data_IF_528155036829
#
_entry.id   IF_528155036829
#
_cell.length_a   1.000
_cell.length_b   1.000
_cell.length_c   1.000
_cell.angle_alpha   90.00
_cell.angle_beta   90.00
_cell.angle_gamma   90.00
#
_symmetry.space_group_name_H-M   'P 1'
#
loop_
_entity.id
_entity.type
_entity.pdbx_description
1 polymer ?
#
# COMPACT_ATOMS: atom_id res chain seq x y z
N UNK A 1 4.76 4.18 -14.82
CA UNK A 1 4.00 2.47 -15.15
C UNK A 1 3.73 2.26 -13.69
N UNK A 2 2.62 2.57 -13.65
CA UNK A 2 1.45 1.61 -12.62
C UNK A 2 1.69 0.36 -12.66
N UNK A 3 2.15 -0.21 -11.60
CA UNK A 3 2.04 -1.64 -11.59
C UNK A 3 0.44 -2.28 -11.24
N UNK A 4 0.51 -3.35 -11.42
CA UNK A 4 -1.32 -3.71 -11.37
C UNK A 4 -1.49 -3.59 -9.79
N UNK A 5 -2.36 -3.11 -9.26
CA UNK A 5 -3.23 -3.13 -8.14
C UNK A 5 -2.86 -4.07 -7.47
N UNK A 6 -2.65 -3.75 -6.05
CA UNK A 6 -2.14 -4.62 -4.94
C UNK A 6 -3.13 -5.67 -4.77
N UNK A 7 -3.17 -6.98 -4.63
CA UNK A 7 -4.42 -8.14 -3.97
C UNK A 7 -4.98 -7.65 -3.08
N UNK A 8 -6.19 -8.03 -2.57
CA UNK A 8 -6.57 -8.28 -1.27
C UNK A 8 -5.60 -8.42 -0.38
N UNK A 9 -5.20 -9.81 -0.65
CA UNK A 9 -4.20 -10.56 0.21
C UNK A 9 -2.76 -9.55 0.72
N UNK A 10 -2.24 -8.73 -0.29
CA UNK A 10 -1.73 -7.73 -0.08
C UNK A 10 -1.79 -6.58 0.52
N UNK A 11 -2.88 -6.12 0.38
CA UNK A 11 -3.58 -4.51 1.39
C UNK A 11 -3.79 -5.43 2.59
N UNK A 12 -4.24 -6.64 3.09
CA UNK A 12 -3.67 -6.87 4.13
C UNK A 12 -2.72 -7.02 4.82
N UNK A 13 -1.70 -7.42 4.49
CA UNK A 13 -0.35 -7.44 4.60
C UNK A 13 0.09 -5.81 4.64
N UNK A 14 -0.45 -5.12 3.98
CA UNK A 14 0.57 -3.37 4.29
C UNK A 14 -0.26 -3.01 5.42
N UNK A 15 -1.42 -3.27 5.68
CA UNK A 15 -2.06 -2.82 7.05
C UNK A 15 -1.46 -3.68 8.33
N UNK A 16 -1.19 -4.85 8.06
CA UNK A 16 -0.58 -5.62 9.30
C UNK A 16 0.70 -4.81 9.72
N UNK A 17 1.75 -4.66 8.68
CA UNK A 17 3.07 -4.20 9.05
C UNK A 17 2.97 -2.73 9.33
N UNK A 18 2.38 -1.91 8.22
CA UNK A 18 1.70 -0.59 9.32
C UNK A 18 1.39 -0.25 10.41
N UNK A 19 0.64 -1.16 11.30
CA UNK A 19 0.29 -1.42 12.25
C UNK A 19 0.99 -1.81 13.47
N UNK A 20 2.54 -2.58 13.01
CA UNK A 20 3.73 -2.77 13.59
C UNK A 20 4.82 -1.76 13.26
N UNK A 21 4.27 -0.28 13.11
CA UNK A 21 5.17 0.75 13.07
C UNK A 21 6.57 0.64 11.69
N UNK A 22 6.08 -0.08 10.98
CA UNK A 22 6.87 0.11 9.32
C UNK A 22 6.71 1.26 8.71
N UNK A 23 7.06 1.53 7.94
CA UNK A 23 6.98 2.95 7.15
C UNK A 23 6.62 2.14 5.91
N UNK A 24 6.55 3.21 4.98
CA UNK A 24 5.32 2.23 3.46
C UNK A 24 7.10 2.14 2.54
N UNK A 25 8.07 2.54 2.74
CA UNK A 25 8.96 2.70 2.02
C UNK A 25 9.79 1.17 2.85
N UNK A 26 9.64 0.69 3.94
CA UNK A 26 9.75 -0.68 4.31
C UNK A 26 8.90 -1.71 4.11
N UNK A 27 7.51 -1.19 4.14
CA UNK A 27 6.55 -2.02 4.19
C UNK A 27 7.00 -2.80 1.99
N UNK A 28 7.15 -1.54 1.33
CA UNK A 28 7.29 -1.88 0.43
C UNK A 28 8.53 -2.75 -0.26
N UNK A 29 9.91 -2.26 0.31
CA UNK A 29 10.78 -3.03 0.10
C UNK A 29 10.45 -4.67 0.79
N UNK A 30 9.84 -5.26 1.57
CA UNK A 30 9.45 -6.25 2.24
C UNK A 30 8.36 -6.96 1.38
N UNK A 31 7.19 -6.42 0.95
CA UNK A 31 6.43 -7.10 0.00
C UNK A 31 7.06 -7.31 -1.46
N UNK A 32 8.27 -6.49 -2.09
CA UNK A 32 8.30 -5.78 -3.34
C UNK A 32 7.36 -5.20 -4.31
N UNK A 33 6.82 -4.65 -3.83
CA UNK A 33 5.73 -3.19 -4.22
C UNK A 33 6.55 -2.24 -4.28
N UNK A 34 5.75 -1.40 -5.69
CA UNK A 34 6.23 0.25 -5.37
C UNK A 34 5.43 1.16 -3.79
N UNK A 35 6.27 1.91 -3.46
CA UNK A 35 6.31 2.54 -2.11
C UNK A 35 5.02 3.60 -2.91
N UNK A 36 4.64 4.03 -4.17
CA UNK A 36 3.49 4.90 -4.00
C UNK A 36 2.48 3.80 -4.35
N UNK A 37 1.91 2.52 -4.52
CA UNK A 37 1.10 1.79 -4.47
C UNK A 37 0.86 1.46 -2.94
N UNK A 38 1.77 1.36 -2.08
CA UNK A 38 1.50 1.29 -0.82
C UNK A 38 1.14 2.27 0.01
N UNK A 39 1.18 3.47 -0.39
CA UNK A 39 1.07 5.38 -0.08
C UNK A 39 -0.48 5.13 -0.80
N UNK A 40 -0.59 4.83 -1.97
CA UNK A 40 -2.33 4.60 -2.34
C UNK A 40 -3.31 3.56 -1.82
N UNK A 41 -2.62 2.63 -0.73
CA UNK A 41 -3.44 1.47 0.08
C UNK A 41 -3.41 2.37 1.27
N UNK A 42 -2.69 2.97 1.70
CA UNK A 42 -2.59 3.27 3.72
C UNK A 42 -3.23 4.77 3.50
N UNK A 43 -3.17 5.74 2.10
CA UNK A 43 -4.13 6.64 2.22
C UNK A 43 -4.71 7.16 1.12
N UNK A 44 -5.64 6.53 0.85
CA UNK A 44 -6.71 6.61 -0.88
C UNK A 44 -6.88 7.61 -0.81
N UNK A 45 -7.06 7.80 -2.34
CA UNK A 45 -7.16 9.78 -2.36
C UNK A 45 -8.70 9.32 -2.38
N UNK A 46 -9.15 10.75 -1.91
CA UNK A 46 -10.85 11.37 -1.84
C UNK A 46 -11.46 10.77 -2.53
N UNK A 47 -12.18 9.66 -2.63
CA UNK A 47 -13.41 9.43 -3.76
C UNK A 47 -14.13 10.53 -4.24
N UNK A 48 -14.17 10.99 -5.18
CA UNK A 48 -14.93 12.69 -6.14
C UNK A 48 -15.82 11.69 -6.78
N UNK A 49 -17.15 11.21 -5.70
CA UNK A 49 -18.57 11.17 -6.17
C UNK A 49 -18.60 11.87 -6.89
N UNK A 50 -18.83 11.51 -8.69
CA UNK A 50 -19.36 12.63 -9.58
C UNK A 50 -20.91 12.89 -9.46
#
# INVERSE_FOLDING_TARGET
MSGPEPSFAQMVRIYDLCARGLSAKAIAERLGLAVEQVQIVLNPPPRTTP
#
